data_IF_191022786896
#
_entry.id   IF_191022786896
#
_cell.length_a   1.000
_cell.length_b   1.000
_cell.length_c   1.000
_cell.angle_alpha   90.00
_cell.angle_beta   90.00
_cell.angle_gamma   90.00
#
_symmetry.space_group_name_H-M   'P 1'
#
loop_
_entity.id
_entity.type
_entity.pdbx_description
1 polymer ?
#
# COMPACT_ATOMS: atom_id res chain seq x y z
N UNK A 1 -55.34 -8.69 -7.68
CA UNK A 1 -54.23 -9.81 -8.20
C UNK A 1 -52.92 -8.17 -8.20
N UNK A 2 -51.82 -8.75 -8.28
CA UNK A 2 -50.42 -7.88 -8.17
C UNK A 2 -50.30 -7.50 -6.63
N UNK A 3 -49.99 -8.02 -5.99
CA UNK A 3 -48.69 -8.11 -4.92
C UNK A 3 -47.58 -9.41 -5.07
N UNK A 4 -46.61 -8.77 -5.62
CA UNK A 4 -45.09 -9.50 -4.67
C UNK A 4 -43.71 -9.12 -5.63
N UNK A 5 -42.96 -8.88 -4.54
CA UNK A 5 -41.26 -8.52 -4.68
C UNK A 5 -40.42 -7.58 -4.60
N UNK A 6 -39.66 -7.07 -3.54
CA UNK A 6 -38.98 -6.34 -3.17
C UNK A 6 -38.31 -6.78 -2.10
N UNK A 7 -38.40 -7.28 -0.87
CA UNK A 7 -37.54 -7.29 0.54
C UNK A 7 -36.34 -8.37 0.75
N UNK A 8 -35.57 -8.71 0.46
CA UNK A 8 -34.53 -9.27 1.10
C UNK A 8 -33.12 -9.03 0.79
N UNK A 9 -32.82 -8.01 1.68
CA UNK A 9 -31.55 -7.46 2.24
C UNK A 9 -31.10 -6.82 3.74
N UNK A 10 -31.78 -7.10 4.49
CA UNK A 10 -31.63 -6.98 6.24
C UNK A 10 -31.35 -7.96 6.16
N UNK A 11 -29.67 -8.35 6.82
CA UNK A 11 -28.76 -8.83 7.55
C UNK A 11 -28.07 -7.94 8.73
N UNK A 12 -28.95 -8.09 9.57
CA UNK A 12 -28.40 -6.86 10.83
C UNK A 12 -27.28 -7.83 11.48
N UNK A 13 -25.80 -7.42 11.50
CA UNK A 13 -24.63 -7.96 11.77
C UNK A 13 -24.35 -6.79 12.71
N UNK A 14 -24.70 -6.97 14.30
CA UNK A 14 -24.57 -6.08 14.91
C UNK A 14 -23.11 -6.11 15.18
N UNK A 15 -22.48 -4.57 15.75
CA UNK A 15 -21.02 -4.58 16.03
C UNK A 15 -20.39 -5.49 16.95
N UNK A 16 -21.07 -6.56 17.81
CA UNK A 16 -21.31 -6.80 18.92
C UNK A 16 -20.79 -8.20 18.90
N UNK A 17 -20.38 -8.57 17.45
CA UNK A 17 -19.55 -10.12 17.12
C UNK A 17 -18.27 -10.37 16.72
N UNK A 18 -17.85 -9.28 16.20
CA UNK A 18 -16.51 -9.32 15.48
C UNK A 18 -15.19 -9.02 16.95
N UNK A 19 -15.92 -8.98 18.26
CA UNK A 19 -14.87 -8.52 19.65
C UNK A 19 -14.89 -9.94 20.40
N UNK A 20 -14.78 -10.75 19.78
CA UNK A 20 -14.36 -12.36 20.53
C UNK A 20 -12.70 -12.90 20.34
N UNK A 21 -11.53 -12.19 20.32
CA UNK A 21 -10.59 -12.83 20.60
C UNK A 21 -9.29 -12.13 20.82
N UNK A 22 -9.55 -10.68 22.05
CA UNK A 22 -8.25 -10.60 22.72
C UNK A 22 -8.53 -10.82 24.39
N UNK A 23 -7.75 -12.05 24.97
CA UNK A 23 -7.01 -11.50 26.05
C UNK A 23 -6.21 -12.66 26.18
N UNK A 24 -4.49 -12.37 26.78
CA UNK A 24 -3.97 -13.79 27.99
C UNK A 24 -2.86 -14.13 27.40
N UNK A 25 -1.48 -13.42 27.29
CA UNK A 25 -0.31 -14.29 27.41
C UNK A 25 0.58 -13.28 28.20
N UNK A 26 1.02 -13.91 29.25
CA UNK A 26 1.55 -13.30 30.93
C UNK A 26 3.18 -13.77 30.28
N UNK A 27 3.82 -12.99 31.37
CA UNK A 27 5.21 -13.01 31.52
C UNK A 27 6.28 -14.41 31.44
N UNK A 28 7.35 -14.37 30.66
CA UNK A 28 8.57 -14.85 31.28
C UNK A 28 9.19 -15.81 30.60
N UNK A 29 10.23 -16.36 30.44
CA UNK A 29 11.79 -15.32 30.47
C UNK A 29 12.85 -15.55 29.12
N UNK A 30 13.80 -14.69 29.11
CA UNK A 30 15.50 -14.63 28.37
C UNK A 30 15.91 -16.05 28.39
N UNK A 31 16.52 -17.12 28.01
CA UNK A 31 18.11 -17.87 27.67
C UNK A 31 18.81 -17.62 26.56
N UNK A 32 19.79 -17.13 26.51
CA UNK A 32 20.85 -16.74 25.54
C UNK A 32 21.37 -18.87 25.38
N UNK A 33 22.07 -18.72 23.95
CA UNK A 33 22.73 -19.36 23.58
C UNK A 33 23.53 -19.64 22.35
N UNK A 34 24.97 -19.28 22.02
CA UNK A 34 26.13 -19.14 21.06
C UNK A 34 25.13 -20.14 19.86
N UNK A 35 26.35 -20.09 19.08
CA UNK A 35 26.24 -21.53 17.79
C UNK A 35 26.52 -20.60 16.34
N UNK A 36 27.95 -20.02 16.58
CA UNK A 36 28.73 -19.59 15.16
C UNK A 36 28.92 -20.85 14.41
N UNK A 37 28.44 -20.61 13.26
CA UNK A 37 29.32 -21.32 11.98
C UNK A 37 29.36 -20.50 10.85
N UNK A 38 30.71 -20.33 10.70
CA UNK A 38 31.41 -19.32 9.14
C UNK A 38 31.55 -20.52 8.30
N UNK A 39 30.70 -20.14 6.70
CA UNK A 39 31.64 -20.80 5.64
C UNK A 39 31.26 -20.25 4.56
N UNK A 40 32.19 -19.36 3.78
CA UNK A 40 32.30 -18.89 2.71
C UNK A 40 32.51 -19.61 1.23
N UNK A 41 31.73 -19.06 0.74
CA UNK A 41 32.05 -19.36 -0.97
C UNK A 41 31.50 -18.34 -2.22
N UNK A 42 32.29 -17.53 -2.64
CA UNK A 42 32.33 -16.92 -3.67
C UNK A 42 32.06 -17.42 -4.89
N UNK A 43 31.02 -17.14 -5.90
CA UNK A 43 31.21 -17.75 -7.52
C UNK A 43 30.57 -16.28 -8.11
N UNK A 44 31.05 -15.89 -9.04
CA UNK A 44 31.15 -14.91 -9.64
C UNK A 44 30.21 -15.42 -11.43
N UNK A 45 29.57 -14.22 -11.50
CA UNK A 45 29.35 -13.85 -12.78
C UNK A 45 27.96 -14.66 -14.01
N UNK A 46 26.48 -14.09 -13.98
CA UNK A 46 26.12 -14.14 -15.51
C UNK A 46 25.65 -13.33 -15.67
N UNK A 47 24.90 -12.70 -16.88
CA UNK A 47 24.00 -11.68 -17.26
C UNK A 47 23.05 -12.49 -17.71
N UNK A 48 21.90 -12.42 -16.92
CA UNK A 48 20.66 -12.43 -17.89
C UNK A 48 19.09 -12.01 -17.43
N UNK A 49 18.54 -11.28 -18.09
CA UNK A 49 17.71 -10.70 -18.15
C UNK A 49 16.55 -11.58 -18.20
N UNK A 50 16.55 -11.46 -17.21
CA UNK A 50 14.97 -12.51 -16.41
C UNK A 50 14.15 -11.23 -15.65
N UNK A 51 12.83 -11.00 -16.01
CA UNK A 51 12.42 -9.86 -15.45
C UNK A 51 11.07 -10.18 -14.22
N UNK A 52 11.40 -11.33 -13.08
CA UNK A 52 11.39 -12.12 -11.87
C UNK A 52 12.28 -13.20 -11.46
N UNK A 53 12.92 -12.45 -10.16
CA UNK A 53 13.92 -13.59 -9.84
C UNK A 53 13.60 -13.41 -8.17
N UNK A 54 13.48 -14.81 -7.97
CA UNK A 54 13.03 -15.20 -6.62
C UNK A 54 14.58 -15.60 -6.64
N UNK A 55 15.41 -14.85 -5.51
CA UNK A 55 16.47 -15.43 -5.06
C UNK A 55 16.88 -15.05 -4.07
N UNK A 56 16.73 -16.39 -2.60
CA UNK A 56 16.23 -16.00 -1.32
C UNK A 56 16.15 -15.04 -1.01
N UNK A 57 16.58 -14.09 0.36
CA UNK A 57 16.30 -13.80 1.31
C UNK A 57 15.68 -12.54 0.78
N UNK A 58 15.12 -12.14 -0.22
CA UNK A 58 14.79 -10.82 -0.92
C UNK A 58 13.66 -11.01 -2.30
N UNK A 59 12.45 -10.15 -2.23
CA UNK A 59 11.78 -9.91 -3.40
C UNK A 59 12.23 -8.36 -4.04
N UNK A 60 12.28 -8.45 -5.49
CA UNK A 60 12.64 -7.29 -5.79
C UNK A 60 11.86 -7.07 -7.00
N UNK A 61 10.81 -6.51 -7.85
CA UNK A 61 10.06 -6.27 -8.97
C UNK A 61 10.83 -4.88 -9.88
N UNK A 62 11.09 -4.96 -10.88
CA UNK A 62 11.60 -4.25 -11.65
C UNK A 62 10.88 -4.02 -13.31
N UNK A 63 10.60 -2.34 -13.16
CA UNK A 63 10.02 -1.70 -14.63
C UNK A 63 11.03 -2.23 -15.53
N UNK A 64 10.72 -2.39 -16.88
CA UNK A 64 11.75 -2.72 -18.04
C UNK A 64 12.77 -1.79 -18.55
N UNK A 65 12.25 -0.31 -17.67
CA UNK A 65 13.25 0.78 -17.89
C UNK A 65 13.81 1.12 -16.26
N UNK A 66 13.58 0.34 -15.39
CA UNK A 66 14.70 0.56 -14.07
C UNK A 66 14.20 1.41 -13.37
N UNK A 67 13.17 2.55 -14.28
CA UNK A 67 12.44 3.69 -13.49
C UNK A 67 11.68 3.04 -11.99
N UNK A 68 10.91 2.03 -11.93
CA UNK A 68 10.23 1.41 -11.03
C UNK A 68 10.96 0.71 -10.45
N UNK A 69 11.56 0.46 -9.27
CA UNK A 69 12.15 -0.72 -8.18
C UNK A 69 11.57 -0.62 -7.25
N UNK A 70 10.67 -1.61 -6.64
CA UNK A 70 9.87 -2.19 -5.38
C UNK A 70 10.35 -3.06 -4.82
N UNK A 71 10.84 -3.51 -3.94
CA UNK A 71 11.30 -4.23 -2.81
C UNK A 71 10.44 -4.58 -1.91
N UNK A 72 10.00 -5.87 -2.01
CA UNK A 72 8.77 -6.05 -1.38
C UNK A 72 9.11 -7.04 -0.14
N UNK A 73 10.35 -7.79 0.13
CA UNK A 73 10.41 -8.78 1.13
C UNK A 73 12.47 -8.34 1.11
N UNK A 74 13.16 -8.18 1.96
CA UNK A 74 14.69 -7.43 2.15
C UNK A 74 15.00 -8.06 3.91
N UNK A 75 16.16 -8.03 4.18
CA UNK A 75 16.73 -7.70 5.02
C UNK A 75 16.71 -5.97 5.97
N UNK A 76 16.14 -5.82 6.65
CA UNK A 76 16.25 -4.35 6.94
C UNK A 76 17.83 -3.70 7.30
N UNK A 77 18.47 -4.33 7.44
CA UNK A 77 20.04 -3.73 7.90
C UNK A 77 20.91 -4.16 6.71
N UNK A 78 20.13 -4.49 5.67
CA UNK A 78 21.15 -4.25 4.33
C UNK A 78 20.31 -4.03 2.93
N UNK A 79 19.08 -3.23 3.44
CA UNK A 79 18.39 -2.61 2.22
C UNK A 79 19.55 -1.92 0.97
N UNK A 80 19.00 -2.33 -0.21
CA UNK A 80 20.20 -1.79 -0.95
C UNK A 80 20.28 -0.41 -1.26
N UNK A 81 21.10 0.95 -0.89
CA UNK A 81 20.65 2.01 -1.12
C UNK A 81 19.93 2.39 -2.85
N UNK A 82 19.37 4.16 -3.60
CA UNK A 82 18.94 3.68 -4.30
C UNK A 82 19.70 3.95 -5.70
N UNK A 83 19.74 3.37 -6.70
CA UNK A 83 20.41 3.17 -7.71
C UNK A 83 21.32 4.52 -8.38
N UNK A 84 20.91 5.67 -8.11
CA UNK A 84 21.24 7.03 -7.79
C UNK A 84 20.74 8.12 -7.44
N UNK A 85 21.52 9.29 -6.82
CA UNK A 85 21.12 10.35 -6.41
C UNK A 85 19.69 11.02 -7.21
N UNK A 86 19.38 10.32 -8.34
CA UNK A 86 18.35 10.89 -9.60
C UNK A 86 16.84 9.68 -9.15
N UNK A 87 17.12 8.88 -7.56
CA UNK A 87 15.94 8.32 -7.41
C UNK A 87 15.60 9.00 -6.20
N UNK A 88 14.09 8.80 -6.16
CA UNK A 88 13.23 9.42 -4.54
C UNK A 88 13.11 7.66 -3.70
N UNK A 89 13.46 7.34 -2.68
CA UNK A 89 12.87 6.47 -2.10
C UNK A 89 11.76 6.51 -1.44
N UNK A 90 10.96 5.64 -1.53
CA UNK A 90 9.58 5.68 -0.38
C UNK A 90 8.98 4.57 -0.11
N UNK A 91 9.15 4.82 1.37
CA UNK A 91 8.22 3.45 2.25
C UNK A 91 7.49 4.15 2.43
N UNK A 92 6.30 2.66 1.91
CA UNK A 92 5.16 2.41 2.59
C UNK A 92 4.61 1.78 3.17
N UNK A 93 3.88 2.38 4.28
CA UNK A 93 2.87 1.66 5.36
C UNK A 93 1.71 1.89 5.51
N UNK A 94 0.98 0.44 5.86
CA UNK A 94 -0.55 0.95 6.21
C UNK A 94 -0.81 -0.08 7.32
N UNK A 95 -2.07 0.45 7.65
CA UNK A 95 -2.78 -0.86 8.39
C UNK A 95 -1.95 -1.12 9.87
N UNK A 96 -1.48 0.10 10.65
CA UNK A 96 -0.69 0.29 11.71
C UNK A 96 -1.21 -0.28 13.13
N UNK A 97 -2.63 -0.07 12.98
CA UNK A 97 -3.75 -0.46 14.02
C UNK A 97 -2.77 -0.11 15.74
N UNK A 98 -2.54 0.87 16.12
CA UNK A 98 -1.89 1.73 16.44
C UNK A 98 -0.30 0.39 17.48
N UNK A 99 0.08 -0.09 16.19
CA UNK A 99 1.39 -0.53 16.45
C UNK A 99 2.79 0.15 15.88
N UNK A 100 4.02 -0.05 16.62
CA UNK A 100 4.99 0.58 15.81
C UNK A 100 5.75 -0.93 15.52
N UNK A 101 6.64 -0.77 14.56
CA UNK A 101 7.66 -1.15 14.41
C UNK A 101 9.24 -1.16 13.69
N UNK A 102 9.98 -1.69 13.35
CA UNK A 102 11.55 -0.88 12.46
C UNK A 102 10.79 -0.57 10.69
N UNK A 103 10.92 0.56 10.57
CA UNK A 103 10.77 0.92 9.65
C UNK A 103 12.09 1.77 8.77
N UNK A 104 12.88 1.33 7.50
CA UNK A 104 14.04 1.72 7.11
C UNK A 104 13.71 3.42 6.79
N UNK A 105 15.32 3.26 6.45
CA UNK A 105 15.07 4.89 6.44
C UNK A 105 14.93 5.18 4.67
N UNK A 106 14.64 6.21 4.37
CA UNK A 106 13.55 6.66 2.93
C UNK A 106 14.03 8.03 2.70
N UNK A 107 13.11 8.60 1.79
CA UNK A 107 12.79 9.86 1.64
C UNK A 107 11.70 10.97 2.12
N UNK A 108 10.70 9.62 1.63
CA UNK A 108 9.45 10.02 1.89
C UNK A 108 8.86 8.41 2.40
N UNK A 109 7.75 8.90 3.63
CA UNK A 109 7.25 7.95 4.22
C UNK A 109 5.76 7.89 3.62
N UNK A 110 5.20 6.97 3.61
CA UNK A 110 3.71 7.02 2.98
C UNK A 110 2.62 5.96 3.85
N UNK A 111 1.57 6.12 4.25
CA UNK A 111 0.88 5.72 5.73
C UNK A 111 -0.51 5.74 4.69
N UNK A 112 -1.00 4.68 4.30
CA UNK A 112 -2.32 4.58 3.95
C UNK A 112 -3.38 4.31 4.57
N UNK A 113 -3.73 5.19 5.87
CA UNK A 113 -4.71 4.95 6.72
C UNK A 113 -4.59 3.60 7.69
N UNK A 114 -5.84 3.57 8.30
CA UNK A 114 -5.78 2.48 9.63
C UNK A 114 -4.67 3.38 10.87
N UNK A 115 -4.18 4.28 11.16
CA UNK A 115 -3.20 4.32 11.79
C UNK A 115 -3.82 3.91 13.45
N UNK A 116 -5.34 3.74 14.05
CA UNK A 116 -5.55 3.35 14.99
C UNK A 116 -6.77 2.35 14.80
N UNK A 117 -6.81 1.84 16.17
CA UNK A 117 -8.22 0.55 15.99
C UNK A 117 -9.50 0.90 16.32
N UNK A 118 -9.74 2.28 17.18
CA UNK A 118 -10.92 2.91 17.06
C UNK A 118 -11.16 4.30 16.73
N UNK A 119 -9.76 4.90 16.62
CA UNK A 119 -9.71 6.47 16.65
C UNK A 119 -9.71 6.91 18.19
N UNK A 120 -8.99 6.22 19.36
CA UNK A 120 -9.39 7.13 20.22
C UNK A 120 -7.79 7.76 20.66
N UNK A 121 -8.01 9.20 21.04
CA UNK A 121 -6.80 10.47 20.92
C UNK A 121 -5.50 9.72 21.63
N UNK A 122 -5.67 8.82 22.37
CA UNK A 122 -4.35 7.98 22.88
C UNK A 122 -3.35 7.07 22.04
N UNK A 123 -4.63 6.72 21.22
CA UNK A 123 -3.92 5.94 19.94
C UNK A 123 -3.25 6.80 19.15
N UNK A 124 -4.07 7.64 18.58
CA UNK A 124 -2.88 8.86 17.53
C UNK A 124 -2.23 9.30 18.24
N UNK A 125 -1.95 9.72 19.54
CA UNK A 125 -0.95 9.99 20.37
C UNK A 125 0.50 9.72 20.12
N UNK A 126 0.26 8.49 20.48
CA UNK A 126 1.15 6.96 20.69
C UNK A 126 1.75 7.18 18.89
N UNK A 127 0.46 6.67 17.90
CA UNK A 127 1.08 6.82 16.69
C UNK A 127 1.83 7.88 16.52
N UNK A 128 1.29 8.86 16.55
CA UNK A 128 2.13 10.52 15.83
C UNK A 128 3.39 10.67 16.43
N UNK A 129 3.52 10.09 17.94
CA UNK A 129 5.06 10.17 18.51
C UNK A 129 5.92 9.24 18.05
N UNK A 130 5.66 8.34 17.25
CA UNK A 130 6.16 7.37 16.55
C UNK A 130 6.67 7.79 15.77
N UNK A 131 5.50 8.26 14.54
CA UNK A 131 5.64 8.96 13.09
C UNK A 131 6.54 10.56 13.15
N UNK A 132 6.40 11.53 14.06
CA UNK A 132 6.98 12.58 14.20
C UNK A 132 8.57 11.97 13.99
N UNK A 133 8.85 11.03 15.02
CA UNK A 133 10.50 10.79 15.14
C UNK A 133 11.21 9.64 14.31
N UNK A 134 10.21 9.72 13.03
CA UNK A 134 10.94 8.81 11.53
C UNK A 134 11.63 9.90 11.29
N UNK A 135 13.12 9.78 10.76
CA UNK A 135 13.69 10.30 9.81
C UNK A 135 13.63 10.83 8.28
N UNK A 136 12.69 10.37 7.85
CA UNK A 136 11.89 10.79 6.07
C UNK A 136 12.06 12.33 6.49
N UNK A 137 12.46 12.85 5.31
CA UNK A 137 11.82 14.40 5.06
C UNK A 137 10.88 14.91 4.57
N UNK A 138 9.89 13.92 4.32
CA UNK A 138 8.55 14.28 4.07
C UNK A 138 7.79 12.75 4.70
N UNK A 139 6.61 13.19 5.32
CA UNK A 139 5.75 12.45 5.83
C UNK A 139 4.13 12.22 5.83
N UNK A 140 3.49 11.57 4.04
CA UNK A 140 1.99 11.68 4.42
C UNK A 140 1.49 10.74 4.51
N UNK A 141 0.22 11.04 4.84
CA UNK A 141 -0.77 10.24 4.91
C UNK A 141 -2.12 10.41 5.35
N UNK A 142 -2.80 9.38 4.88
CA UNK A 142 -4.47 9.46 4.54
C UNK A 142 -5.05 8.76 6.12
N UNK A 143 -6.35 9.07 6.33
CA UNK A 143 -6.76 8.05 7.50
C UNK A 143 -7.46 6.82 7.03
N UNK A 144 -8.22 5.73 7.62
CA UNK A 144 -8.36 4.44 7.12
C UNK A 144 -9.94 4.61 7.94
N UNK A 145 -10.82 3.18 7.81
CA UNK A 145 -12.08 2.97 8.23
C UNK A 145 -11.65 2.89 9.84
N UNK A 146 -10.51 2.53 10.44
CA UNK A 146 -10.27 2.65 12.07
C UNK A 146 -10.30 3.44 12.45
N UNK A 147 -10.04 4.88 11.92
CA UNK A 147 -9.66 6.13 12.09
C UNK A 147 -10.76 6.70 12.26
N UNK A 148 -11.79 6.48 13.40
CA UNK A 148 -13.34 6.77 13.03
C UNK A 148 -13.38 8.28 13.09
N UNK A 149 -13.04 8.86 14.19
CA UNK A 149 -13.27 10.49 14.40
C UNK A 149 -12.98 11.11 13.01
N UNK A 150 -12.02 11.05 12.17
CA UNK A 150 -11.71 11.64 10.95
C UNK A 150 -13.08 11.91 10.48
N UNK A 151 -13.93 10.74 10.13
CA UNK A 151 -15.42 10.69 9.61
C UNK A 151 -16.31 11.38 10.13
N UNK A 152 -15.90 13.29 10.87
CA UNK A 152 -16.76 13.38 11.52
C UNK A 152 -18.18 13.16 11.42
N UNK A 153 -19.00 13.09 10.48
CA UNK A 153 -20.62 13.14 10.53
C UNK A 153 -20.73 12.08 10.40
N UNK A 154 -20.06 10.63 9.81
CA UNK A 154 -20.45 9.77 10.29
C UNK A 154 -20.66 9.01 11.72
N UNK A 155 -18.71 9.72 12.62
CA UNK A 155 -18.78 9.26 13.94
C UNK A 155 -19.96 9.73 14.77
N UNK A 156 -20.29 11.19 14.49
CA UNK A 156 -21.54 11.73 15.46
C UNK A 156 -22.46 11.00 15.28
N UNK A 157 -22.94 10.45 13.99
CA UNK A 157 -24.18 9.48 13.88
C UNK A 157 -24.09 7.65 14.56
N UNK A 158 -22.79 7.25 14.48
CA UNK A 158 -22.52 5.98 14.92
C UNK A 158 -21.80 5.84 15.92
N UNK A 159 -21.31 7.03 16.94
CA UNK A 159 -20.88 7.04 18.32
C UNK A 159 -21.59 6.22 19.60
N UNK A 160 -23.03 5.89 19.22
CA UNK A 160 -23.67 5.15 20.52
C UNK A 160 -23.09 4.19 20.36
N UNK A 161 -22.95 3.34 18.80
CA UNK A 161 -22.80 2.08 18.80
C UNK A 161 -21.54 1.54 19.04
N UNK A 162 -20.48 2.22 19.25
CA UNK A 162 -19.12 1.97 19.25
C UNK A 162 -18.69 1.97 20.78
N UNK A 163 -19.56 1.53 21.89
CA UNK A 163 -19.02 1.44 23.60
C UNK A 163 -18.61 2.72 23.71
N UNK A 164 -18.30 3.88 23.23
CA UNK A 164 -17.85 4.95 23.89
C UNK A 164 -18.65 5.37 25.15
N UNK A 165 -17.79 6.04 26.22
CA UNK A 165 -18.42 6.19 27.34
C UNK A 165 -19.58 7.95 26.96
N UNK A 166 -20.33 7.68 27.64
CA UNK A 166 -21.81 8.49 27.09
C UNK A 166 -22.13 9.69 27.30
N UNK A 167 -20.65 10.34 28.24
CA UNK A 167 -19.91 11.60 28.28
C UNK A 167 -18.85 12.00 27.47
N UNK A 168 -18.51 11.65 26.12
CA UNK A 168 -17.70 12.27 25.08
C UNK A 168 -18.24 13.61 24.53
N UNK A 169 -16.65 14.27 24.84
CA UNK A 169 -16.78 15.37 23.83
C UNK A 169 -16.39 14.91 22.64
N UNK A 170 -17.25 14.84 21.52
CA UNK A 170 -16.15 14.13 20.01
C UNK A 170 -15.79 14.91 19.55
N UNK A 171 -16.19 16.62 19.16
CA UNK A 171 -15.91 17.70 18.93
C UNK A 171 -14.24 17.92 19.09
N UNK A 172 -14.36 17.97 20.66
CA UNK A 172 -13.20 18.07 21.50
C UNK A 172 -11.68 16.77 21.31
N UNK A 173 -12.61 15.59 21.07
CA UNK A 173 -11.50 14.53 20.31
C UNK A 173 -11.15 14.91 18.88
N UNK A 174 -11.92 15.11 17.85
CA UNK A 174 -11.68 15.88 17.10
C UNK A 174 -10.60 16.53 16.93
N UNK A 175 -10.72 17.77 17.51
CA UNK A 175 -9.53 18.77 17.62
C UNK A 175 -8.14 18.79 17.77
N UNK A 176 -8.49 17.52 19.65
CA UNK A 176 -7.10 16.98 19.64
C UNK A 176 -6.34 16.76 18.22
N UNK A 177 -7.46 15.40 18.13
CA UNK A 177 -6.78 14.79 16.62
C UNK A 177 -6.17 15.12 15.50
N UNK A 178 -6.81 16.14 15.32
CA UNK A 178 -6.66 17.50 14.31
C UNK A 178 -5.53 18.16 14.83
N UNK A 179 -4.81 18.75 16.11
CA UNK A 179 -3.76 19.36 16.72
C UNK A 179 -2.45 18.11 16.37
N UNK A 180 -3.07 16.79 16.54
CA UNK A 180 -1.78 15.56 15.86
C UNK A 180 -1.44 15.87 15.00
N UNK A 181 -2.37 15.71 13.83
CA UNK A 181 -2.18 15.53 12.69
C UNK A 181 -1.53 16.83 11.47
N UNK A 182 -2.40 18.09 12.09
CA UNK A 182 -1.67 19.59 11.16
C UNK A 182 -1.33 20.21 12.24
N UNK A 183 -1.02 20.40 13.39
CA UNK A 183 -0.42 21.23 14.40
C UNK A 183 0.66 21.27 14.04
N UNK A 184 1.39 22.44 15.02
CA UNK A 184 2.88 22.75 15.31
C UNK A 184 4.14 21.52 15.07
N UNK A 185 3.49 20.79 15.99
CA UNK A 185 4.74 19.57 16.01
C UNK A 185 4.31 18.64 14.77
N UNK A 186 3.43 18.35 13.88
CA UNK A 186 3.21 17.59 12.84
C UNK A 186 3.95 18.54 11.31
N UNK A 187 4.10 19.44 11.65
CA UNK A 187 4.28 20.98 10.74
C UNK A 187 5.75 20.87 10.85
N UNK A 188 6.33 20.63 12.70
CA UNK A 188 7.56 20.71 12.86
C UNK A 188 8.20 19.37 11.78
N UNK A 189 8.06 18.13 11.89
CA UNK A 189 8.33 17.10 11.36
C UNK A 189 8.12 16.65 10.07
N UNK A 190 7.33 17.55 9.38
CA UNK A 190 7.44 17.51 7.64
C UNK A 190 6.19 16.57 7.48
N UNK A 191 5.14 16.31 8.68
CA UNK A 191 4.18 15.60 8.20
C UNK A 191 2.96 16.36 7.74
N UNK A 192 2.14 15.58 6.61
CA UNK A 192 0.64 16.01 5.83
C UNK A 192 0.15 15.01 5.70
N UNK A 193 -0.59 15.63 6.25
CA UNK A 193 -2.49 14.60 6.06
C UNK A 193 -3.73 15.01 5.33
N UNK A 194 -3.55 14.15 4.75
CA UNK A 194 -4.48 14.31 2.98
C UNK A 194 -5.94 13.65 3.60
N UNK A 195 -7.33 14.22 2.89
CA UNK A 195 -8.23 13.98 3.04
C UNK A 195 -8.91 14.55 2.01
N UNK A 196 -9.01 13.68 0.97
CA UNK A 196 -9.59 13.91 -0.32
C UNK A 196 -8.78 15.16 -0.62
N UNK A 197 -7.58 15.75 -0.62
CA UNK A 197 -6.22 16.72 -0.57
C UNK A 197 -5.71 16.50 -1.72
N UNK A 198 -4.88 17.05 -2.37
CA UNK A 198 -3.99 17.15 -2.95
C UNK A 198 -2.34 17.89 -2.55
N UNK A 199 -0.98 17.32 -2.93
CA UNK A 199 0.10 18.13 -2.34
C UNK A 199 1.10 17.70 -2.96
N UNK A 200 2.05 19.02 -2.93
CA UNK A 200 2.84 18.89 -3.90
C UNK A 200 4.27 18.99 -3.20
N UNK A 201 5.50 18.60 -3.45
CA UNK A 201 7.00 18.28 -2.38
C UNK A 201 7.84 18.04 -3.31
N UNK A 202 9.08 18.38 -2.75
CA UNK A 202 10.45 17.61 -3.24
C UNK A 202 10.73 17.07 -1.99
N UNK A 203 11.42 15.73 -3.05
CA UNK A 203 11.90 15.18 -1.51
C UNK A 203 13.15 15.76 -1.52
N UNK A 204 14.23 16.41 -2.31
CA UNK A 204 15.40 16.38 -2.42
C UNK A 204 15.33 17.90 -2.63
N UNK A 205 16.62 18.87 -2.37
CA UNK A 205 16.85 20.24 -2.86
C UNK A 205 16.47 20.50 -4.86
N UNK A 206 17.43 19.45 -5.29
CA UNK A 206 17.73 19.35 -6.54
C UNK A 206 16.90 18.33 -7.58
N UNK A 207 15.81 17.70 -6.85
CA UNK A 207 15.12 16.63 -7.19
C UNK A 207 14.06 17.29 -8.02
N UNK A 208 12.70 16.28 -8.70
CA UNK A 208 11.48 16.64 -9.01
C UNK A 208 10.66 16.96 -7.85
N UNK A 209 9.82 17.65 -8.69
CA UNK A 209 8.33 18.06 -7.61
C UNK A 209 7.20 16.60 -8.07
N UNK A 210 6.89 16.59 -7.04
CA UNK A 210 6.22 14.88 -6.32
C UNK A 210 4.59 15.93 -6.64
N UNK A 211 3.98 15.11 -7.10
CA UNK A 211 2.27 15.18 -7.00
C UNK A 211 1.55 14.01 -5.91
N UNK A 212 1.10 14.51 -5.05
CA UNK A 212 0.36 13.23 -4.15
C UNK A 212 -1.32 13.73 -4.03
N UNK A 213 -2.02 12.65 -4.35
CA UNK A 213 -3.36 12.71 -3.98
C UNK A 213 -3.70 11.53 -2.98
N UNK A 214 -4.78 12.28 -2.05
CA UNK A 214 -4.98 11.27 -1.05
C UNK A 214 -6.21 11.04 -0.32
N UNK A 215 -6.76 9.76 -0.16
CA UNK A 215 -8.82 9.59 0.13
C UNK A 215 -8.63 8.65 0.81
N UNK A 216 -8.91 8.73 2.24
CA UNK A 216 -9.80 7.77 2.97
C UNK A 216 -10.35 6.86 2.60
N UNK A 217 -11.27 7.01 1.33
CA UNK A 217 -12.58 6.50 0.98
C UNK A 217 -12.43 4.94 0.43
N UNK A 218 -13.06 4.00 0.62
CA UNK A 218 -13.34 2.44 0.18
C UNK A 218 -14.79 1.75 0.22
N UNK A 219 -14.66 1.00 -0.88
CA UNK A 219 -16.20 0.89 -0.52
C UNK A 219 -16.45 -0.14 0.50
N UNK A 220 -17.76 -0.66 0.88
CA UNK A 220 -18.01 -0.44 2.57
C UNK A 220 -17.90 -2.17 2.56
N UNK A 221 -17.23 -2.10 3.73
CA UNK A 221 -16.62 -3.60 4.24
C UNK A 221 -17.10 -3.68 6.04
N UNK A 222 -18.01 -3.36 6.59
CA UNK A 222 -18.32 -4.21 7.48
C UNK A 222 -18.84 -2.91 8.35
N UNK A 223 -19.34 -1.82 7.85
CA UNK A 223 -20.19 -0.46 8.34
C UNK A 223 -19.69 0.10 9.07
N UNK A 224 -17.82 0.46 8.58
CA UNK A 224 -17.03 1.45 9.50
C UNK A 224 -16.80 2.63 8.87
N UNK A 225 -15.56 3.64 9.75
CA UNK A 225 -16.18 4.62 9.03
C UNK A 225 -15.23 4.78 7.57
N UNK A 226 -15.35 5.77 6.67
CA UNK A 226 -15.06 5.89 5.22
C UNK A 226 -15.74 5.14 3.80
N UNK A 227 -16.82 4.16 4.50
CA UNK A 227 -17.31 3.25 3.81
C UNK A 227 -18.28 3.96 2.88
N UNK A 228 -18.36 3.48 1.71
CA UNK A 228 -19.32 3.95 0.77
C UNK A 228 -20.04 2.90 -0.08
N UNK A 229 -21.28 2.60 -0.84
CA UNK A 229 -22.40 1.78 -1.56
C UNK A 229 -21.25 2.26 -2.63
N UNK A 230 -21.02 0.72 -3.95
CA UNK A 230 -20.87 0.66 -4.95
C UNK A 230 -21.52 2.00 -6.10
N UNK A 231 -22.41 2.17 -5.52
CA UNK A 231 -23.29 3.60 -6.51
C UNK A 231 -22.90 4.77 -6.19
N UNK A 232 -22.56 5.18 -5.20
CA UNK A 232 -21.78 6.63 -4.72
C UNK A 232 -20.16 6.31 -5.39
N UNK A 233 -19.16 5.51 -5.60
CA UNK A 233 -17.84 5.38 -5.96
C UNK A 233 -18.09 6.27 -7.38
N UNK A 234 -18.40 6.34 -8.59
CA UNK A 234 -18.66 7.25 -8.99
C UNK A 234 -17.97 8.79 -9.03
N UNK A 235 -19.11 9.72 -8.31
CA UNK A 235 -19.23 11.16 -7.66
C UNK A 235 -18.16 11.11 -6.75
N UNK A 236 -17.05 9.99 -6.14
CA UNK A 236 -16.10 10.20 -5.11
C UNK A 236 -14.77 10.10 -6.54
N UNK A 237 -14.54 9.10 -6.87
CA UNK A 237 -13.29 8.57 -8.17
C UNK A 237 -13.43 9.55 -9.03
N UNK A 238 -14.48 10.17 -9.43
CA UNK A 238 -14.02 11.12 -10.53
C UNK A 238 -13.53 12.96 -10.28
N UNK A 239 -13.65 12.74 -8.59
CA UNK A 239 -12.30 14.12 -8.40
C UNK A 239 -11.09 13.62 -8.22
N UNK A 240 -10.80 12.64 -8.30
CA UNK A 240 -9.45 12.31 -8.59
C UNK A 240 -8.38 12.87 -9.62
N UNK A 241 -7.68 13.91 -9.25
CA UNK A 241 -6.92 14.33 -10.41
C UNK A 241 -6.21 13.29 -10.73
N UNK A 242 -4.82 13.85 -11.99
CA UNK A 242 -3.70 13.09 -12.58
C UNK A 242 -2.67 13.55 -11.52
N UNK A 243 -2.40 12.50 -10.90
CA UNK A 243 -1.31 12.61 -10.21
C UNK A 243 0.06 11.72 -9.68
N UNK A 244 1.53 11.91 -9.70
CA UNK A 244 2.26 10.97 -10.04
C UNK A 244 2.10 10.03 -8.67
N UNK A 245 1.64 10.52 -7.20
CA UNK A 245 1.32 9.34 -6.13
C UNK A 245 -0.18 9.40 -5.98
N UNK A 246 -0.86 8.14 -6.00
CA UNK A 246 -1.95 8.35 -5.36
C UNK A 246 -2.33 7.10 -4.21
N UNK A 247 -2.94 7.72 -2.86
CA UNK A 247 -3.20 6.69 -1.44
C UNK A 247 -4.23 7.22 -1.38
N UNK A 248 -4.88 5.53 -1.27
CA UNK A 248 -6.39 5.15 -0.91
C UNK A 248 -6.48 4.16 0.37
N UNK A 249 -7.15 4.34 0.81
CA UNK A 249 -7.38 2.93 2.15
C UNK A 249 -7.36 1.71 1.23
N UNK A 250 -8.32 1.55 0.66
CA UNK A 250 -8.97 0.19 -0.02
C UNK A 250 -8.30 0.27 -1.47
N UNK A 251 -7.87 -1.27 -1.85
CA UNK A 251 -7.52 -1.37 -3.44
C UNK A 251 -8.29 -0.61 -4.51
N UNK A 252 -7.80 -1.06 -5.87
CA UNK A 252 -8.60 -1.06 -6.70
C UNK A 252 -9.36 -2.35 -7.08
N UNK A 253 -10.30 -2.82 -7.52
CA UNK A 253 -11.28 -4.27 -7.86
C UNK A 253 -10.10 -4.69 -9.03
N UNK A 254 -9.95 -6.06 -8.20
CA UNK A 254 -8.79 -7.20 -8.66
C UNK A 254 -7.25 -7.01 -8.39
N UNK A 255 -6.90 -6.06 -8.13
CA UNK A 255 -5.45 -5.67 -7.68
C UNK A 255 -5.21 -5.73 -6.18
N UNK A 256 -4.45 -6.83 -5.51
CA UNK A 256 -3.97 -7.14 -4.59
C UNK A 256 -5.35 -6.86 -3.42
N UNK A 257 -6.25 -7.37 -3.97
CA UNK A 257 -7.92 -7.07 -2.99
C UNK A 257 -8.58 -8.59 -2.40
N UNK A 258 -7.54 -9.77 -2.80
CA UNK A 258 -7.93 -10.84 -2.42
C UNK A 258 -8.41 -11.34 -1.22
N UNK A 259 -9.17 -11.44 -0.32
CA UNK A 259 -9.22 -11.91 0.83
C UNK A 259 -8.95 -13.50 1.30
N UNK A 260 -8.86 -13.77 2.63
CA UNK A 260 -8.72 -15.25 2.91
C UNK A 260 -10.05 -16.07 2.35
N UNK A 261 -11.26 -15.36 2.39
CA UNK A 261 -12.41 -15.97 2.08
C UNK A 261 -12.86 -16.45 0.00
N UNK A 262 -11.74 -15.83 -0.20
CA UNK A 262 -11.93 -14.95 -1.91
C UNK A 262 -12.88 -14.02 -2.35
N UNK A 263 -13.37 -13.47 -1.52
CA UNK A 263 -14.23 -12.10 -1.70
C UNK A 263 -13.42 -11.05 -1.99
N UNK A 264 -13.29 -10.05 -2.95
CA UNK A 264 -12.71 -8.81 -4.13
C UNK A 264 -13.22 -7.36 -3.67
N UNK A 265 -13.08 -6.90 -2.39
CA UNK A 265 -13.82 -5.67 -1.80
C UNK A 265 -12.80 -4.38 -2.54
N UNK A 266 -11.94 -4.93 -3.65
CA UNK A 266 -11.53 -3.56 -4.09
C UNK A 266 -12.37 -2.74 -5.16
N UNK A 267 -12.43 -1.57 -5.26
CA UNK A 267 -13.79 -0.67 -5.92
C UNK A 267 -13.07 -1.01 -7.82
N UNK A 268 -14.33 -1.11 -8.35
CA UNK A 268 -14.93 -1.41 -9.65
C UNK A 268 -14.30 -0.01 -10.15
N UNK A 269 -15.16 1.00 -9.86
CA UNK A 269 -14.77 2.58 -10.53
C UNK A 269 -13.44 2.98 -10.48
N UNK A 270 -12.32 2.70 -9.66
CA UNK A 270 -11.31 3.14 -9.45
C UNK A 270 -10.54 2.33 -10.55
N UNK A 271 -10.90 0.86 -10.66
CA UNK A 271 -9.79 0.14 -11.43
C UNK A 271 -10.95 0.50 -13.12
N UNK A 272 -11.64 1.17 -13.05
CA UNK A 272 -12.39 2.02 -14.70
C UNK A 272 -11.53 3.07 -14.62
N UNK A 273 -10.94 3.85 -13.85
CA UNK A 273 -10.30 5.26 -13.73
C UNK A 273 -8.94 4.83 -13.98
N UNK A 274 -8.35 3.78 -13.78
CA UNK A 274 -6.89 3.31 -13.78
C UNK A 274 -7.17 2.64 -15.35
N UNK A 275 -7.84 1.85 -15.88
CA UNK A 275 -7.73 1.70 -17.34
C UNK A 275 -8.13 2.80 -18.46
N UNK A 276 -9.07 3.67 -17.60
CA UNK A 276 -9.07 4.84 -18.75
C UNK A 276 -8.30 6.01 -19.04
N UNK A 277 -7.15 5.58 -18.19
CA UNK A 277 -6.44 6.85 -18.21
C UNK A 277 -7.06 7.77 -17.40
N UNK A 278 -7.65 8.05 -16.95
CA UNK A 278 -9.02 9.39 -15.52
C UNK A 278 -7.24 9.64 -14.77
N UNK A 279 -6.97 8.55 -14.29
CA UNK A 279 -5.84 8.34 -12.94
C UNK A 279 -5.22 7.55 -13.50
N UNK A 280 -3.41 8.16 -13.71
CA UNK A 280 -2.62 7.00 -13.87
C UNK A 280 -1.27 7.26 -12.87
N UNK A 281 -1.58 7.18 -11.85
CA UNK A 281 -0.03 6.99 -10.85
C UNK A 281 0.66 6.69 -11.52
N UNK A 282 2.48 6.80 -10.94
CA UNK A 282 3.45 6.16 -11.15
C UNK A 282 3.70 4.97 -9.82
N UNK A 283 3.03 5.57 -8.83
CA UNK A 283 3.16 4.98 -7.73
C UNK A 283 1.29 4.90 -7.39
N UNK A 284 0.58 3.95 -6.87
CA UNK A 284 -0.37 3.91 -6.18
C UNK A 284 -0.40 2.62 -4.63
N UNK A 285 -0.33 3.53 -4.05
CA UNK A 285 -0.15 2.94 -2.79
C UNK A 285 -1.73 2.50 -1.63
N UNK A 286 -1.96 1.36 -1.27
CA UNK A 286 -3.31 1.19 -0.05
C UNK A 286 -3.00 -0.03 0.90
N UNK A 287 -4.05 -0.20 1.44
CA UNK A 287 -4.33 -1.39 2.29
C UNK A 287 -5.14 -1.84 2.65
N UNK A 288 -5.96 -1.88 3.63
CA UNK A 288 -7.27 -2.30 4.07
C UNK A 288 -7.16 -4.01 4.04
N UNK A 289 -6.74 -4.33 3.09
CA UNK A 289 -7.28 -5.97 2.44
C UNK A 289 -5.78 -6.83 2.87
N UNK A 290 -5.22 -7.03 4.41
CA UNK A 290 -4.55 -7.30 4.78
C UNK A 290 -3.72 -8.70 4.22
N UNK A 291 -4.89 -9.82 3.62
CA UNK A 291 -4.26 -10.81 2.96
C UNK A 291 -3.60 -10.44 1.81
N UNK A 292 -4.05 -9.73 1.15
CA UNK A 292 -3.23 -9.06 0.26
C UNK A 292 -1.77 -8.27 -0.08
N UNK A 293 -1.37 -8.16 1.08
CA UNK A 293 0.25 -7.52 0.94
C UNK A 293 0.49 -8.17 0.02
N UNK A 294 1.46 -6.90 -0.63
CA UNK A 294 2.14 -7.52 -2.16
C UNK A 294 2.56 -6.19 -2.83
N UNK A 295 3.18 -6.14 -3.96
CA UNK A 295 3.45 -5.30 -4.92
C UNK A 295 3.22 -5.73 -6.21
N UNK A 296 2.80 -4.80 -6.98
CA UNK A 296 3.20 -5.26 -8.76
C UNK A 296 3.51 -4.15 -9.84
N UNK A 297 3.72 -4.27 -10.79
CA UNK A 297 4.35 -2.98 -12.09
C UNK A 297 3.63 -3.40 -12.89
N UNK A 298 2.49 -2.71 -13.26
CA UNK A 298 1.62 -2.94 -14.34
C UNK A 298 2.67 -1.77 -15.86
N UNK A 299 2.56 -2.44 -17.03
CA UNK A 299 2.92 -1.33 -17.70
C UNK A 299 1.52 -1.07 -19.05
N UNK A 300 1.14 0.39 -19.10
CA UNK A 300 0.44 1.08 -19.97
C UNK A 300 0.64 0.79 -21.11
N UNK A 301 0.63 -0.27 -21.66
CA UNK A 301 0.45 0.00 -23.35
C UNK A 301 -0.56 -0.21 -24.38
N UNK A 302 -0.41 0.03 -25.55
CA UNK A 302 -1.85 0.21 -26.08
C UNK A 302 -2.44 -1.01 -26.43
N UNK A 303 -3.57 -1.20 -25.69
CA UNK A 303 -3.91 -2.57 -25.87
C UNK A 303 -3.91 -3.45 -24.76
N UNK A 304 -3.15 -3.33 -23.54
CA UNK A 304 -3.11 -3.28 -22.16
C UNK A 304 -4.24 -3.27 -21.39
N UNK A 305 -4.43 -4.25 -20.54
CA UNK A 305 -5.81 -4.06 -19.81
C UNK A 305 -5.45 -4.62 -18.42
N UNK A 306 -5.63 -4.26 -17.30
CA UNK A 306 -5.08 -4.76 -15.93
C UNK A 306 -5.73 -5.55 -15.79
N UNK A 307 -5.31 -6.93 -15.77
CA UNK A 307 -5.93 -8.37 -15.54
C UNK A 307 -6.17 -8.64 -14.03
N UNK A 308 -6.77 -9.84 -13.58
CA UNK A 308 -6.30 -10.10 -12.16
C UNK A 308 -5.30 -10.34 -11.62
N UNK A 309 -4.96 -9.46 -10.33
CA UNK A 309 -3.33 -9.14 -9.78
C UNK A 309 -3.13 -9.51 -8.69
N UNK A 310 -3.11 -10.71 -7.65
CA UNK A 310 -3.41 -11.24 -6.88
C UNK A 310 -2.20 -11.86 -6.03
N UNK A 311 -2.24 -11.93 -4.91
CA UNK A 311 -1.03 -13.44 -4.56
C UNK A 311 -1.26 -14.41 -5.01
N UNK A 312 -0.13 -15.08 -5.43
CA UNK A 312 -0.17 -16.24 -5.94
C UNK A 312 -0.43 -17.28 -5.10
N UNK A 313 -1.17 -18.24 -4.35
CA UNK A 313 -0.96 -19.90 -3.42
C UNK A 313 0.80 -20.45 -3.73
N UNK A 314 1.37 -19.91 -4.85
CA UNK A 314 2.37 -20.34 -5.39
C UNK A 314 4.04 -19.67 -5.05
N UNK A 315 3.35 -18.36 -4.22
CA UNK A 315 4.59 -17.54 -3.46
C UNK A 315 5.32 -18.47 -2.87
N UNK A 316 4.95 -19.48 -1.80
CA UNK A 316 5.95 -20.07 -1.36
C UNK A 316 6.26 -21.77 -2.05
N UNK A 317 7.72 -21.47 -2.75
CA UNK A 317 8.32 -22.39 -3.57
C UNK A 317 7.59 -22.62 -4.67
N UNK A 318 8.11 -22.47 -6.05
CA UNK A 318 7.95 -22.83 -7.22
C UNK A 318 9.27 -23.11 -8.21
N UNK A 319 9.83 -24.06 -7.95
CA UNK A 319 11.06 -24.42 -8.56
C UNK A 319 11.05 -24.53 -10.12
N UNK A 320 9.64 -24.39 -10.80
CA UNK A 320 9.11 -24.50 -12.22
C UNK A 320 8.36 -23.34 -13.02
N UNK A 321 9.19 -22.05 -12.79
CA UNK A 321 8.71 -21.14 -13.21
C UNK A 321 9.33 -20.61 -14.45
N UNK A 322 10.01 -21.80 -15.26
CA UNK A 322 10.32 -22.00 -16.73
C UNK A 322 9.36 -22.40 -17.71
N UNK A 323 8.16 -22.90 -17.82
CA UNK A 323 7.45 -23.05 -18.69
C UNK A 323 5.82 -22.85 -19.02
N UNK A 324 6.13 -21.25 -19.49
CA UNK A 324 4.50 -20.79 -20.10
C UNK A 324 5.15 -20.40 -21.23
N UNK A 325 6.06 -20.58 -22.28
CA UNK A 325 6.34 -20.26 -23.59
C UNK A 325 5.50 -20.74 -24.13
N UNK A 326 4.85 -19.61 -24.78
CA UNK A 326 3.98 -20.11 -25.73
C UNK A 326 3.96 -18.39 -26.53
N UNK A 327 4.58 -18.55 -27.62
CA UNK A 327 4.38 -17.40 -28.98
C UNK A 327 5.47 -17.54 -30.12
N UNK A 328 5.10 -17.61 -30.97
CA UNK A 328 5.69 -18.28 -32.69
C UNK A 328 6.43 -17.87 -32.89
N UNK A 329 7.89 -18.21 -33.10
CA UNK A 329 8.81 -18.08 -33.34
C UNK A 329 9.05 -16.92 -34.89
N UNK A 330 9.36 -16.24 -35.13
CA UNK A 330 9.84 -15.41 -36.20
C UNK A 330 11.51 -15.51 -36.37
N UNK A 331 12.04 -15.56 -37.41
CA UNK A 331 13.31 -15.90 -37.92
C UNK A 331 14.14 -14.50 -38.44
N UNK A 332 15.13 -14.25 -37.81
CA UNK A 332 15.64 -13.15 -38.45
C UNK A 332 16.32 -12.88 -40.02
N UNK A 333 15.56 -11.85 -40.78
CA UNK A 333 16.20 -11.53 -42.04
C UNK A 333 16.64 -10.19 -41.90
N UNK A 334 17.97 -10.03 -42.13
CA UNK A 334 18.57 -8.98 -42.93
C UNK A 334 18.81 -7.36 -42.55
N UNK A 335 20.00 -6.70 -42.17
CA UNK A 335 19.81 -5.38 -42.05
C UNK A 335 19.81 -4.97 -43.01
N UNK A 336 19.70 -3.53 -43.76
CA UNK A 336 19.06 -2.28 -44.76
C UNK A 336 18.95 -1.02 -43.43
N UNK A 337 20.29 -0.33 -44.15
CA UNK A 337 20.14 0.85 -43.76
C UNK A 337 19.02 1.96 -43.75
N UNK A 338 18.81 2.84 -43.28
CA UNK A 338 18.48 3.89 -43.98
C UNK A 338 18.32 5.07 -42.79
N UNK A 339 18.98 5.90 -43.56
CA UNK A 339 19.37 7.48 -42.64
C UNK A 339 17.95 7.95 -42.69
N UNK A 340 17.61 8.71 -42.13
CA UNK A 340 15.92 9.58 -41.79
C UNK A 340 16.50 10.51 -40.63
N UNK A 341 16.89 11.94 -41.18
CA UNK A 341 17.17 12.87 -40.59
C UNK A 341 16.09 13.64 -39.68
N UNK A 342 15.48 13.85 -38.04
CA UNK A 342 14.65 14.44 -37.76
C UNK A 342 14.93 15.14 -36.57
N UNK A 343 15.20 16.32 -35.97
CA UNK A 343 15.26 16.75 -35.20
C UNK A 343 13.79 17.36 -34.57
N UNK A 344 13.56 16.93 -33.62
CA UNK A 344 12.54 17.39 -32.85
C UNK A 344 12.90 17.33 -31.58
N UNK A 345 13.52 18.80 -30.61
CA UNK A 345 13.85 18.87 -29.14
C UNK A 345 12.98 19.23 -28.64
N UNK A 346 12.14 19.07 -27.39
CA UNK A 346 11.51 19.24 -26.27
C UNK A 346 9.89 18.99 -26.05
N UNK A 347 9.95 18.21 -25.59
CA UNK A 347 8.46 18.65 -24.01
C UNK A 347 9.03 18.05 -23.20
N UNK A 348 8.75 18.30 -21.96
CA UNK A 348 9.06 17.39 -21.01
C UNK A 348 8.13 16.39 -19.95
N UNK A 349 8.67 15.58 -19.53
CA UNK A 349 8.09 14.49 -18.63
C UNK A 349 7.61 12.86 -19.50
N UNK A 350 8.61 12.08 -19.17
CA UNK A 350 8.11 10.76 -19.96
C UNK A 350 6.89 10.32 -19.03
N UNK A 351 5.69 10.46 -19.05
CA UNK A 351 4.73 9.39 -18.91
C UNK A 351 5.63 7.71 -19.31
N UNK A 352 5.77 6.89 -18.32
CA UNK A 352 6.75 5.70 -18.80
C UNK A 352 5.76 5.06 -18.83
N UNK A 353 4.27 5.18 -18.77
CA UNK A 353 3.48 4.31 -19.26
C UNK A 353 3.52 3.02 -18.09
N UNK A 354 3.80 3.64 -16.71
CA UNK A 354 4.22 2.05 -15.75
C UNK A 354 3.51 3.14 -14.34
N UNK A 355 2.61 1.60 -13.95
CA UNK A 355 2.34 2.22 -12.29
C UNK A 355 2.66 1.00 -11.17
N UNK A 356 3.52 1.68 -10.42
CA UNK A 356 3.61 0.51 -9.44
C UNK A 356 2.27 0.34 -8.56
N UNK A 357 1.53 -0.77 -8.14
CA UNK A 357 0.80 -0.63 -7.00
C UNK A 357 1.28 -1.76 -5.77
N UNK A 358 0.94 -0.78 -5.07
CA UNK A 358 1.17 -1.50 -3.09
C UNK A 358 0.23 -1.55 -2.52
N UNK A 359 -0.28 -2.83 -1.87
CA UNK A 359 -1.09 -2.97 -0.83
C UNK A 359 0.20 -3.30 0.49
N UNK A 360 0.13 -2.42 1.16
CA UNK A 360 1.27 -1.77 2.48
C UNK A 360 0.61 -2.10 3.50
N UNK A 361 -0.35 -2.91 3.65
CA UNK A 361 -1.06 -3.51 5.11
C UNK A 361 -0.07 -4.35 5.89
N UNK A 362 0.26 -3.62 7.17
CA UNK A 362 1.42 -4.63 8.00
C UNK A 362 1.02 -5.71 8.86
N UNK A 363 -0.49 -5.79 8.70
CA UNK A 363 -1.00 -6.99 9.80
C UNK A 363 -1.35 -8.21 9.28
N UNK A 364 -0.15 -9.21 9.72
CA UNK A 364 -0.12 -10.45 9.45
C UNK A 364 -1.34 -11.15 9.09
N UNK A 365 -1.89 -11.27 7.87
CA UNK A 365 -3.29 -12.23 7.38
C UNK A 365 -2.46 -12.90 6.13
N UNK A 366 -3.88 -13.85 6.23
CA UNK A 366 -4.01 -14.66 4.48
C UNK A 366 -3.12 -15.67 4.29
N UNK A 367 -2.31 -16.16 3.39
CA UNK A 367 -1.99 -17.10 2.81
C UNK A 367 0.09 -16.41 3.10
N UNK A 368 0.23 -15.53 2.66
CA UNK A 368 1.53 -15.04 3.41
C UNK A 368 1.88 -15.44 4.90
N UNK A 369 0.68 -15.27 6.31
CA UNK A 369 0.89 -15.79 6.78
C UNK A 369 0.89 -16.83 7.34
N UNK A 370 0.14 -18.14 6.60
CA UNK A 370 0.47 -19.28 7.36
C UNK A 370 1.37 -20.01 6.04
N UNK A 371 2.18 -19.40 5.25
CA UNK A 371 3.36 -19.85 4.97
C UNK A 371 4.52 -20.03 6.05
N UNK A 372 4.30 -18.97 7.37
CA UNK A 372 5.15 -19.28 8.63
C UNK A 372 4.81 -20.19 9.85
N UNK A 373 3.60 -20.87 9.40
CA UNK A 373 3.01 -21.66 10.40
C UNK A 373 4.25 -22.64 11.45
N UNK A 374 5.01 -23.05 10.42
CA UNK A 374 5.95 -24.74 10.76
C UNK A 374 6.99 -23.17 11.63
N UNK A 375 7.48 -22.28 11.65
CA UNK A 375 8.03 -21.13 11.92
C UNK A 375 7.85 -19.97 13.20
N UNK A 376 6.49 -20.05 13.64
CA UNK A 376 5.82 -19.40 14.33
C UNK A 376 4.69 -18.04 13.25
N UNK A 377 4.25 -17.49 14.31
CA UNK A 377 3.54 -16.53 14.03
C UNK A 377 4.02 -15.22 12.68
N UNK A 378 4.12 -14.72 12.03
CA UNK A 378 4.54 -13.57 11.53
C UNK A 378 5.19 -12.33 12.66
N UNK A 379 6.09 -11.89 12.77
CA UNK A 379 6.24 -10.20 13.17
C UNK A 379 4.69 -9.35 12.85
N UNK A 380 4.55 -8.63 13.34
CA UNK A 380 3.85 -7.52 13.08
C UNK A 380 4.57 -6.52 12.28
N UNK A 381 5.07 -6.20 11.14
CA UNK A 381 5.81 -5.41 10.22
C UNK A 381 6.84 -6.25 9.83
N UNK A 382 6.94 -7.52 10.36
CA UNK A 382 8.00 -8.16 10.00
C UNK A 382 8.10 -9.28 8.40
N UNK A 383 8.69 -10.47 8.38
CA UNK A 383 8.81 -10.65 6.99
C UNK A 383 7.43 -11.11 6.70
N UNK A 384 7.36 -11.25 4.87
CA UNK A 384 5.74 -11.05 4.68
C UNK A 384 4.87 -10.43 4.77
N UNK A 385 5.15 -8.83 5.39
CA UNK A 385 4.38 -7.58 6.26
C UNK A 385 5.53 -6.61 6.42
N UNK A 386 6.86 -6.88 5.90
CA UNK A 386 7.64 -5.42 6.27
C UNK A 386 7.17 -4.30 5.85
N UNK A 387 7.58 -2.80 5.67
CA UNK A 387 7.05 -1.83 4.65
C UNK A 387 7.74 -1.83 3.42
N UNK A 388 6.83 -1.89 2.16
CA UNK A 388 7.35 -1.87 1.49
C UNK A 388 7.94 -1.05 0.35
N UNK A 389 9.75 -0.96 0.06
CA UNK A 389 10.37 0.37 -0.71
C UNK A 389 9.70 0.08 -1.86
N UNK A 390 10.09 1.25 -2.17
CA UNK A 390 9.99 2.21 -3.90
C UNK A 390 10.33 3.19 -4.09
N UNK A 391 11.50 2.55 -4.99
CA UNK A 391 12.71 3.60 -5.46
C UNK A 391 11.67 4.12 -6.91
N UNK A 392 12.04 5.15 -7.02
CA UNK A 392 11.03 6.05 -8.13
C UNK A 392 12.20 6.84 -8.80
N UNK A 393 12.38 6.98 -10.27
CA UNK A 393 13.71 7.83 -10.72
C UNK A 393 12.04 9.30 -10.99
N UNK A 394 13.10 10.30 -10.11
CA UNK A 394 13.08 11.38 -10.71
C UNK A 394 12.85 11.82 -11.68
#
# INVERSE_FOLDING_TARGET
>A
MLNNLGSTYRNHLSPSRLLQHFTKSKDMPQTASRGAMTSTAAKSAGSSTDSNAIYGDYVVYRSPSDNEIVYLEYDPSNLPPPPSDSYTRFVCISDTHARSFPVPDGDVLLHTGDLTNLGFVEEFKKMMEWIYGMPHKVKIMIAGNHDLPLHSEWFKGNFPSWRRPKHHDVEKEYENIIELLKGPKAKKANLVYLQNEEYSFRAKKDGRTWSVYGSPWSPEFGGWAFGYEPEDAPPIISKFPKTDILLTHGPPYDILDRTTRGDKPGCPTLLDALQTGQVRPRLHVFGHIHEAHGAHIHSWSTGNVIGSVQNSPDEGVDENAANSGNSPAIQPGEQTDNQGQGDMDTEEGTDTGVTAFVNAAAWPMGLRRSNYQDIGPPQFGGPGFRPVVVDLRD
#
